data_IF_905806624288
#
_entry.id   IF_905806624288
#
_cell.length_a   1.000
_cell.length_b   1.000
_cell.length_c   1.000
_cell.angle_alpha   90.00
_cell.angle_beta   90.00
_cell.angle_gamma   90.00
#
_symmetry.space_group_name_H-M   'P 1'
#
loop_
_entity.id
_entity.type
_entity.pdbx_description
1 polymer ?
#
# COMPACT_ATOMS: atom_id res chain seq x y z
N UNK A 1 -15.90 22.78 -57.51
CA UNK A 1 -16.74 21.73 -57.59
C UNK A 1 -15.79 20.22 -57.95
N UNK A 2 -16.06 19.27 -56.63
CA UNK A 2 -15.61 17.97 -57.18
C UNK A 2 -13.93 17.82 -56.95
N UNK A 3 -13.09 16.72 -56.12
CA UNK A 3 -13.58 15.65 -55.47
C UNK A 3 -12.44 14.87 -55.37
N UNK A 4 -11.79 14.63 -53.95
CA UNK A 4 -11.11 12.73 -54.18
C UNK A 4 -9.46 13.08 -54.75
N UNK A 5 -8.56 12.63 -54.33
CA UNK A 5 -8.66 11.07 -52.98
C UNK A 5 -7.47 11.69 -52.65
N UNK A 6 -7.52 11.14 -50.80
CA UNK A 6 -6.66 10.65 -50.28
C UNK A 6 -5.81 9.53 -50.49
N UNK A 7 -4.91 9.31 -50.30
CA UNK A 7 -4.25 7.49 -50.79
C UNK A 7 -3.27 8.03 -49.85
N UNK A 8 -2.66 6.69 -49.16
CA UNK A 8 -1.72 6.30 -48.57
C UNK A 8 -1.12 7.02 -46.79
N UNK A 9 -2.22 6.40 -46.21
CA UNK A 9 -1.68 6.28 -44.56
C UNK A 9 -1.49 5.03 -44.52
N UNK A 10 -0.12 4.31 -43.86
CA UNK A 10 0.24 3.68 -43.60
C UNK A 10 1.23 3.61 -43.28
N UNK A 11 1.84 4.21 -41.95
CA UNK A 11 3.06 4.10 -41.36
C UNK A 11 2.70 3.23 -40.04
N UNK A 12 3.00 1.99 -39.89
CA UNK A 12 3.27 1.46 -38.65
C UNK A 12 2.96 2.02 -37.31
N UNK A 13 1.79 1.35 -36.53
CA UNK A 13 1.59 1.47 -34.91
C UNK A 13 2.65 0.05 -34.90
N UNK A 14 3.81 1.02 -34.20
CA UNK A 14 4.37 -0.47 -33.19
C UNK A 14 3.86 -0.49 -31.98
N UNK A 15 3.03 -1.05 -31.76
CA UNK A 15 2.28 -1.66 -30.87
C UNK A 15 3.15 -2.27 -29.59
N UNK A 16 3.40 -1.34 -28.41
CA UNK A 16 4.09 -2.40 -27.09
C UNK A 16 3.50 -3.30 -26.75
N UNK A 17 3.96 -4.66 -26.91
CA UNK A 17 3.59 -5.96 -26.11
C UNK A 17 4.42 -5.62 -24.76
N UNK A 18 3.68 -5.17 -23.95
CA UNK A 18 4.13 -5.51 -22.71
C UNK A 18 3.52 -6.79 -22.63
N UNK A 19 4.08 -7.63 -21.83
CA UNK A 19 3.87 -8.86 -21.66
C UNK A 19 2.78 -8.73 -20.27
N UNK A 20 1.73 -8.68 -20.07
CA UNK A 20 0.68 -8.52 -18.81
C UNK A 20 0.99 -10.07 -18.42
N UNK A 21 1.83 -9.94 -16.90
CA UNK A 21 1.92 -10.85 -15.95
C UNK A 21 0.95 -10.70 -15.66
N UNK A 22 -0.27 -12.13 -15.27
CA UNK A 22 -1.46 -11.83 -14.93
C UNK A 22 -0.96 -12.09 -13.00
N UNK A 23 -2.19 -11.10 -12.26
CA UNK A 23 -1.61 -11.40 -10.64
C UNK A 23 -2.95 -11.90 -10.69
N UNK A 24 -2.44 -12.86 -10.09
CA UNK A 24 -2.58 -14.50 -9.04
C UNK A 24 -3.74 -13.56 -7.92
N UNK A 25 -4.97 -13.69 -8.21
CA UNK A 25 -5.85 -14.12 -7.10
C UNK A 25 -5.65 -14.81 -5.78
N UNK A 26 -6.21 -14.17 -4.71
CA UNK A 26 -6.02 -14.90 -3.58
C UNK A 26 -6.98 -16.01 -3.69
N UNK A 27 -6.53 -17.55 -3.21
CA UNK A 27 -7.79 -18.70 -2.72
C UNK A 27 -8.42 -17.69 -1.56
N UNK A 28 -9.43 -18.60 -1.67
CA UNK A 28 -10.79 -18.45 -0.93
C UNK A 28 -10.28 -19.04 0.69
N UNK A 29 -9.34 -20.08 0.83
CA UNK A 29 -8.79 -20.28 1.93
C UNK A 29 -7.33 -19.08 2.63
N UNK A 30 -6.92 -19.14 1.94
CA UNK A 30 -6.30 -17.81 2.12
C UNK A 30 -6.95 -16.76 2.31
N UNK A 31 -8.00 -16.38 2.10
CA UNK A 31 -8.92 -15.01 2.80
C UNK A 31 -9.62 -15.29 3.67
N UNK A 32 -10.18 -16.28 4.15
CA UNK A 32 -10.58 -17.05 5.26
C UNK A 32 -9.73 -17.25 6.49
N UNK A 33 -8.39 -17.43 5.89
CA UNK A 33 -7.11 -17.44 7.06
C UNK A 33 -6.79 -15.99 7.42
N UNK A 34 -6.82 -15.33 6.58
CA UNK A 34 -6.50 -13.82 6.90
C UNK A 34 -8.02 -12.95 7.86
N UNK A 35 -8.74 -13.47 7.40
CA UNK A 35 -10.04 -12.82 8.27
C UNK A 35 -10.02 -13.52 9.69
N UNK A 36 -9.83 -15.00 9.89
CA UNK A 36 -9.75 -15.19 11.18
C UNK A 36 -7.79 -14.50 12.17
N UNK A 37 -7.30 -13.98 11.29
CA UNK A 37 -5.94 -14.12 11.69
C UNK A 37 -6.15 -12.18 12.19
N UNK A 38 -7.00 -11.65 11.42
CA UNK A 38 -7.41 -10.28 11.91
C UNK A 38 -8.59 -9.95 12.81
N UNK A 39 -8.88 -10.93 13.48
CA UNK A 39 -10.27 -11.10 14.49
C UNK A 39 -8.74 -10.45 15.96
N UNK A 40 -7.79 -11.13 15.98
CA UNK A 40 -7.26 -10.70 16.91
C UNK A 40 -6.22 -9.54 16.66
N UNK A 41 -6.29 -8.84 17.44
CA UNK A 41 -5.41 -7.33 17.13
C UNK A 41 -3.92 -7.75 17.09
N UNK A 42 -3.21 -8.41 18.06
CA UNK A 42 -1.93 -8.43 18.17
C UNK A 42 -1.53 -9.85 16.84
N UNK A 43 -2.22 -10.72 16.48
CA UNK A 43 -1.89 -11.60 15.87
C UNK A 43 -2.21 -10.70 14.29
N UNK A 44 -3.20 -9.82 14.02
CA UNK A 44 -3.23 -9.23 12.37
C UNK A 44 -1.96 -8.34 12.39
N UNK A 45 -1.68 -7.51 13.31
CA UNK A 45 -0.48 -7.00 13.55
C UNK A 45 0.61 -7.48 13.15
N UNK A 46 1.08 -8.63 14.21
CA UNK A 46 2.16 -9.23 13.50
C UNK A 46 2.25 -9.76 12.30
N UNK A 47 1.26 -9.87 11.94
CA UNK A 47 1.38 -10.78 9.98
C UNK A 47 1.23 -9.87 9.00
N UNK A 48 1.00 -8.61 9.88
CA UNK A 48 1.30 -7.38 8.81
C UNK A 48 2.58 -7.18 9.01
N UNK A 49 3.21 -7.45 9.85
CA UNK A 49 4.79 -6.82 10.04
C UNK A 49 5.67 -7.89 9.65
N UNK A 50 4.96 -8.92 9.36
CA UNK A 50 5.96 -10.18 8.34
C UNK A 50 5.59 -10.13 7.00
N UNK A 51 4.73 -10.01 6.71
CA UNK A 51 4.04 -9.43 5.13
C UNK A 51 5.25 -7.99 4.83
N UNK A 52 5.19 -7.42 5.17
CA UNK A 52 5.78 -5.54 5.15
C UNK A 52 7.47 -6.58 5.16
N UNK A 53 7.99 -7.34 5.93
CA UNK A 53 9.17 -7.97 6.24
C UNK A 53 9.75 -8.51 5.00
N UNK A 54 8.67 -9.42 4.15
CA UNK A 54 8.75 -9.98 2.48
C UNK A 54 8.75 -9.21 1.63
N UNK A 55 8.37 -7.93 2.27
CA UNK A 55 8.00 -6.70 1.05
C UNK A 55 6.47 -6.75 0.51
N UNK A 56 5.84 -7.58 0.98
CA UNK A 56 4.59 -7.33 0.65
C UNK A 56 3.68 -6.33 1.21
N UNK A 57 4.05 -5.46 0.67
CA UNK A 57 3.46 -4.00 1.56
C UNK A 57 1.61 -3.88 1.39
N UNK A 58 1.58 -4.14 -0.08
CA UNK A 58 -0.02 -4.01 -0.09
C UNK A 58 -0.59 -5.10 0.27
N UNK A 59 -0.35 -6.45 0.54
CA UNK A 59 -0.70 -7.63 1.71
C UNK A 59 -0.86 -7.14 2.94
N UNK A 60 0.46 -6.43 3.79
CA UNK A 60 0.17 -6.24 5.09
C UNK A 60 -1.04 -4.63 5.39
N UNK A 61 -0.71 -4.02 4.60
CA UNK A 61 -1.96 -3.11 4.83
C UNK A 61 -3.20 -3.23 4.66
N UNK A 62 -3.71 -4.45 3.66
CA UNK A 62 -4.71 -5.50 3.61
C UNK A 62 -4.92 -5.82 5.05
N UNK A 63 -4.24 -6.47 5.41
CA UNK A 63 -4.12 -6.58 6.55
C UNK A 63 -4.61 -5.82 8.02
N UNK A 64 -3.90 -4.71 7.91
CA UNK A 64 -3.99 -3.56 8.94
C UNK A 64 -5.59 -2.96 8.88
N UNK A 65 -6.18 -2.91 7.49
CA UNK A 65 -7.59 -2.06 7.41
C UNK A 65 -8.79 -3.66 7.98
N UNK A 66 -8.28 -4.59 7.88
CA UNK A 66 -9.11 -5.62 8.69
C UNK A 66 -8.94 -5.70 10.30
N UNK A 67 -7.75 -5.17 10.29
CA UNK A 67 -7.52 -4.98 11.95
C UNK A 67 -8.50 -3.87 12.57
N UNK A 68 -7.99 -2.94 11.73
CA UNK A 68 -8.55 -1.39 12.40
C UNK A 68 -10.14 -1.76 12.16
N UNK A 69 -10.92 -2.23 10.89
CA UNK A 69 -12.38 -2.36 11.03
C UNK A 69 -12.69 -3.15 12.20
N UNK A 70 -12.41 -4.02 13.02
CA UNK A 70 -12.21 -4.42 13.85
C UNK A 70 -11.58 -4.10 15.38
N UNK A 71 -10.91 -3.37 15.19
CA UNK A 71 -9.95 -3.08 16.24
C UNK A 71 -9.59 -1.56 16.16
N UNK A 72 -10.91 -0.41 15.77
CA UNK A 72 -10.38 0.95 15.62
C UNK A 72 -9.49 2.08 16.37
N UNK A 73 -9.67 1.48 17.48
CA UNK A 73 -8.74 2.30 18.67
C UNK A 73 -7.09 2.01 18.44
N UNK A 74 -6.82 0.62 17.79
CA UNK A 74 -5.55 0.29 18.03
C UNK A 74 -4.92 1.06 17.05
N UNK A 75 -3.29 1.91 18.38
CA UNK A 75 -2.73 2.50 17.91
C UNK A 75 -1.68 2.57 16.84
N UNK A 76 -1.06 1.45 17.77
CA UNK A 76 -0.13 0.25 16.75
C UNK A 76 -0.44 -0.10 15.34
N UNK A 77 -1.40 -0.70 15.15
CA UNK A 77 -2.03 -1.18 14.03
C UNK A 77 -2.20 0.68 13.17
N UNK A 78 -2.44 1.57 13.58
CA UNK A 78 -2.84 2.35 12.52
C UNK A 78 -1.33 3.40 12.43
N UNK A 79 -0.83 3.27 13.45
CA UNK A 79 0.95 3.69 12.76
C UNK A 79 1.75 2.51 12.12
N UNK A 80 1.11 1.57 12.27
CA UNK A 80 2.17 1.07 11.00
C UNK A 80 1.33 0.56 9.82
N UNK A 81 0.08 1.57 9.91
CA UNK A 81 -0.97 1.54 8.34
C UNK A 81 -0.43 2.58 8.27
N UNK A 82 0.02 3.50 8.27
CA UNK A 82 1.01 5.09 8.00
C UNK A 82 1.87 4.76 7.78
N UNK A 83 3.15 3.93 7.90
CA UNK A 83 4.33 3.67 7.47
C UNK A 83 4.29 3.16 6.22
N UNK A 84 3.51 1.72 6.23
CA UNK A 84 3.29 1.36 5.07
C UNK A 84 2.66 1.84 3.86
N UNK A 85 1.66 2.88 3.88
CA UNK A 85 1.38 3.78 2.94
C UNK A 85 2.62 4.61 2.54
N UNK A 86 3.25 4.98 3.54
CA UNK A 86 4.51 6.09 3.34
C UNK A 86 5.69 5.16 2.43
N UNK A 87 5.45 4.01 2.69
CA UNK A 87 6.52 3.24 1.68
C UNK A 87 5.80 2.99 0.44
N UNK A 88 5.11 2.86 0.26
CA UNK A 88 4.57 2.48 -1.10
C UNK A 88 4.17 4.02 -2.09
N UNK A 89 4.93 4.85 -1.41
CA UNK A 89 4.40 6.49 -1.98
C UNK A 89 2.85 7.04 -1.47
N UNK A 90 2.31 6.40 -1.01
CA UNK A 90 0.99 7.19 -0.26
C UNK A 90 0.98 7.90 0.54
N UNK A 91 1.76 9.16 0.19
CA UNK A 91 2.17 9.98 1.34
C UNK A 91 0.86 10.96 1.56
N UNK A 92 0.17 11.13 0.86
CA UNK A 92 -1.61 11.54 1.30
C UNK A 92 -2.17 10.93 2.57
N UNK A 93 -2.34 9.87 2.00
CA UNK A 93 -3.05 8.39 2.99
C UNK A 93 -2.01 8.41 4.24
N UNK A 94 -0.80 8.15 4.07
CA UNK A 94 0.26 7.87 5.55
C UNK A 94 0.02 9.33 6.31
N UNK A 95 -0.02 10.33 5.82
CA UNK A 95 0.08 11.76 6.68
C UNK A 95 -1.28 11.84 7.12
N UNK A 96 -2.66 11.14 6.91
CA UNK A 96 -3.92 11.31 7.19
C UNK A 96 -3.54 10.52 8.16
N UNK A 97 -3.61 9.07 8.49
CA UNK A 97 -3.49 8.07 9.08
C UNK A 97 -2.67 8.70 10.34
N UNK A 98 -1.34 9.29 10.25
CA UNK A 98 -0.34 9.71 11.41
C UNK A 98 -1.28 11.01 12.15
N UNK A 99 -1.95 11.68 11.46
CA UNK A 99 -2.60 12.89 12.06
C UNK A 99 -3.74 12.23 12.97
N UNK A 100 -4.21 11.57 12.96
CA UNK A 100 -5.41 10.91 13.97
C UNK A 100 -4.84 10.32 14.62
N UNK A 101 -3.33 9.87 15.49
CA UNK A 101 -2.78 9.45 16.59
C UNK A 101 -2.57 11.00 17.21
N UNK A 102 -1.41 10.46 18.03
CA UNK A 102 -0.83 11.18 18.97
C UNK A 102 0.45 11.07 19.87
N UNK A 103 1.32 11.73 19.59
CA UNK A 103 2.74 11.77 19.97
C UNK A 103 3.03 10.93 20.98
N UNK A 104 2.13 11.11 21.88
CA UNK A 104 2.48 10.84 23.47
C UNK A 104 2.18 9.89 23.34
N UNK A 105 1.60 8.93 22.87
CA UNK A 105 1.20 7.40 22.86
C UNK A 105 2.84 6.23 22.32
N UNK A 106 3.39 7.24 21.92
CA UNK A 106 5.00 6.33 21.49
C UNK A 106 6.02 7.22 21.80
N UNK A 107 6.94 6.30 21.77
CA UNK A 107 8.84 6.74 22.42
C UNK A 107 8.44 7.31 20.87
N UNK A 108 9.64 9.15 21.79
CA UNK A 108 9.96 9.61 20.64
C UNK A 108 11.06 9.15 19.02
N UNK A 109 11.58 8.36 19.55
CA UNK A 109 12.84 7.33 18.74
C UNK A 109 11.37 6.84 17.25
N UNK A 110 10.66 6.30 17.66
CA UNK A 110 9.44 5.39 16.97
C UNK A 110 8.75 6.13 16.19
N UNK A 111 8.15 7.61 16.93
CA UNK A 111 7.31 8.83 16.51
C UNK A 111 8.27 9.47 15.29
N UNK A 112 9.26 9.88 15.29
CA UNK A 112 10.38 10.33 14.82
C UNK A 112 10.89 9.23 13.81
N UNK A 113 10.94 8.29 13.50
CA UNK A 113 11.58 7.57 12.54
C UNK A 113 9.86 7.21 11.62
N UNK A 114 8.64 7.24 12.33
CA UNK A 114 7.71 7.24 11.41
C UNK A 114 7.42 8.46 10.44
N UNK A 115 7.20 9.76 10.89
CA UNK A 115 7.46 10.83 10.84
C UNK A 115 8.79 10.72 9.46
N UNK A 116 9.49 11.05 9.97
CA UNK A 116 10.83 10.88 8.39
C UNK A 116 10.77 10.18 7.52
N UNK A 117 10.05 8.66 7.76
CA UNK A 117 9.72 7.26 6.57
C UNK A 117 8.11 8.71 5.32
N UNK A 118 7.60 9.16 6.05
CA UNK A 118 6.60 10.00 5.39
C UNK A 118 6.95 11.39 4.84
N UNK A 119 8.24 12.15 5.45
CA UNK A 119 8.68 13.42 5.13
C UNK A 119 9.90 13.41 4.06
N UNK A 120 10.43 12.08 3.94
CA UNK A 120 10.89 12.59 2.35
C UNK A 120 10.84 12.28 1.43
N UNK A 121 11.68 13.35 0.71
CA UNK A 121 11.28 13.75 -0.84
C UNK A 121 11.60 12.48 -1.89
N UNK A 122 10.92 11.88 -2.89
CA UNK A 122 11.79 10.92 -3.42
C UNK A 122 12.41 11.25 -4.42
N UNK A 123 13.90 10.57 -4.87
CA UNK A 123 14.68 10.81 -5.66
C UNK A 123 15.99 11.00 -5.13
N UNK A 124 16.24 10.83 -4.16
CA UNK A 124 17.77 10.33 -3.98
C UNK A 124 18.23 8.87 -3.41
N UNK A 125 18.33 7.95 -4.61
CA UNK A 125 19.02 7.00 -4.45
C UNK A 125 20.44 7.51 -4.98
N UNK A 126 21.66 7.09 -4.37
CA UNK A 126 22.69 7.31 -4.95
C UNK A 126 23.20 6.68 -6.41
#
# INVERSE_FOLDING_TARGET
MNRHNFRNLAAAILCGALIAVPAAAQTLEELDTMSDVSESEEAGIAFAQEQAGRGEFLEAIATLERVLANHPKSQSARLLHAIFLCRIDDRPGGTVELSKLKEKHFTPELWARAAAICAAPQGNEP
#
